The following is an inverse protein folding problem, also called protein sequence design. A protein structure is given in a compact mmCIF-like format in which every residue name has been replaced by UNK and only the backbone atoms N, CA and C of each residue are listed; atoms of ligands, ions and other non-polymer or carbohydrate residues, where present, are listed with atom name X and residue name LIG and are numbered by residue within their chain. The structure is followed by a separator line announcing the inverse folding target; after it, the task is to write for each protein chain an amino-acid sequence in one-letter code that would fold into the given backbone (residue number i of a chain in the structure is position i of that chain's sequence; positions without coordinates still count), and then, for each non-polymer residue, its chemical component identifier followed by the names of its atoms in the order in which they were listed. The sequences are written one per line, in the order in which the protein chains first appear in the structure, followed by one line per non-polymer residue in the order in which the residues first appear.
data_IF_810334670652
#
_entry.id   IF_810334670652
#
_cell.length_a   1.000
_cell.length_b   1.000
_cell.length_c   1.000
_cell.angle_alpha   90.00
_cell.angle_beta   90.00
_cell.angle_gamma   90.00
#
_symmetry.space_group_name_H-M   'P 1'
#
loop_
_entity.id
_entity.type
_entity.pdbx_description
1 polymer ?
#
# COMPACT_ATOMS: atom_id res chain seq x y z
N UNK A 1 15.43 -6.49 7.05
CA UNK A 1 14.69 -5.57 7.86
C UNK A 1 15.18 -4.17 7.72
N UNK A 2 14.73 -3.36 6.80
CA UNK A 2 15.37 -1.94 7.09
C UNK A 2 13.99 -1.00 7.74
N UNK A 3 13.86 -0.17 8.95
CA UNK A 3 13.28 -0.03 9.65
C UNK A 3 13.13 1.34 9.89
N UNK A 4 12.45 2.24 9.23
CA UNK A 4 11.80 3.47 9.13
C UNK A 4 11.89 4.23 10.31
N UNK A 5 11.58 3.58 10.76
CA UNK A 5 10.85 4.52 12.23
C UNK A 5 9.38 3.97 12.42
N UNK A 6 8.69 5.62 13.19
CA UNK A 6 7.02 4.96 13.45
C UNK A 6 6.49 5.40 12.17
N UNK A 7 4.84 4.96 12.52
CA UNK A 7 4.11 5.32 11.23
C UNK A 7 4.26 6.47 10.62
N UNK A 8 4.58 7.75 11.46
CA UNK A 8 4.72 9.09 10.39
C UNK A 8 5.83 8.94 9.30
N UNK A 9 7.31 8.44 9.65
CA UNK A 9 7.92 7.84 9.18
C UNK A 9 8.14 7.03 7.82
N UNK A 10 6.49 6.45 7.35
CA UNK A 10 5.51 5.98 6.47
C UNK A 10 6.42 7.04 5.27
N UNK A 11 6.60 8.46 5.78
CA UNK A 11 6.89 9.36 4.53
C UNK A 11 7.98 9.30 4.19
N UNK A 12 9.10 8.62 4.99
CA UNK A 12 10.62 8.07 4.45
C UNK A 12 11.07 7.53 3.36
N UNK A 13 9.83 6.33 3.95
CA UNK A 13 9.64 5.09 3.00
C UNK A 13 8.96 4.99 1.61
N UNK A 14 8.22 6.35 1.62
CA UNK A 14 7.94 6.70 0.60
C UNK A 14 9.01 7.61 -0.13
N UNK A 15 9.34 8.47 0.20
CA UNK A 15 10.78 9.41 -0.46
C UNK A 15 11.32 8.42 -0.97
N UNK A 16 12.20 7.33 -0.06
CA UNK A 16 13.09 6.27 -0.68
C UNK A 16 11.92 5.09 -2.15
N UNK A 17 11.19 4.97 -2.07
CA UNK A 17 10.63 4.65 -3.14
C UNK A 17 10.21 5.57 -4.50
N UNK A 18 9.96 6.89 -4.25
CA UNK A 18 10.37 8.18 -5.18
C UNK A 18 11.31 8.18 -5.79
N UNK A 19 12.52 8.35 -4.63
CA UNK A 19 13.63 8.73 -5.31
C UNK A 19 14.30 7.14 -6.65
N UNK A 20 13.86 5.69 -5.88
CA UNK A 20 14.31 4.49 -6.38
C UNK A 20 13.96 4.61 -7.66
N UNK A 21 12.59 4.95 -7.90
CA UNK A 21 12.31 5.45 -9.34
C UNK A 21 12.20 6.35 -10.09
N UNK A 22 13.14 7.21 -9.44
CA UNK A 22 13.49 8.22 -10.26
C UNK A 22 15.15 8.06 -10.76
N UNK A 23 15.76 6.94 -9.95
CA UNK A 23 17.15 6.37 -10.47
C UNK A 23 16.31 5.20 -11.40
N UNK A 24 16.09 4.87 -11.89
CA UNK A 24 15.07 3.81 -12.69
C UNK A 24 14.80 4.70 -13.74
N UNK A 25 14.41 5.94 -13.92
CA UNK A 25 13.25 6.92 -14.73
C UNK A 25 12.14 6.19 -14.85
N UNK A 26 11.21 4.96 -14.03
CA UNK A 26 9.88 5.18 -13.89
C UNK A 26 8.76 5.04 -13.01
N UNK A 27 7.74 4.84 -12.75
CA UNK A 27 7.02 5.27 -11.89
C UNK A 27 7.19 4.49 -10.86
N UNK A 28 6.66 4.89 -9.66
CA UNK A 28 6.25 3.67 -8.71
C UNK A 28 5.88 2.55 -8.25
N UNK A 29 4.80 2.05 -9.21
CA UNK A 29 3.80 1.47 -9.48
C UNK A 29 4.97 0.41 -10.34
N UNK A 30 5.65 0.80 -11.17
CA UNK A 30 6.60 0.35 -11.90
C UNK A 30 7.72 -0.65 -11.57
N UNK A 31 8.59 -0.10 -9.97
CA UNK A 31 8.99 -0.89 -9.06
C UNK A 31 8.90 -2.19 -8.77
N UNK A 32 9.71 -3.29 -8.49
CA UNK A 32 9.74 -4.00 -8.39
C UNK A 32 9.61 -4.46 -6.56
N UNK A 33 8.39 -3.20 -6.44
CA UNK A 33 8.14 -3.26 -4.89
C UNK A 33 6.68 -3.68 -4.39
N UNK A 34 6.53 -4.49 -3.92
CA UNK A 34 4.92 -4.79 -3.35
C UNK A 34 4.66 -4.58 -2.18
N UNK A 35 3.33 -3.59 -1.98
CA UNK A 35 2.68 -2.79 -0.76
C UNK A 35 2.20 -3.99 0.16
N UNK A 36 2.25 -4.33 1.25
CA UNK A 36 1.25 -4.80 2.33
C UNK A 36 1.28 -3.88 3.40
N UNK A 37 -0.08 -3.49 3.62
CA UNK A 37 -0.12 -2.25 4.94
C UNK A 37 -1.22 -3.13 5.43
N UNK A 38 -0.61 -3.26 6.97
CA UNK A 38 -1.17 -3.54 8.15
C UNK A 38 -1.59 -2.25 8.55
N UNK A 39 -2.87 -2.41 9.24
CA UNK A 39 -3.43 -1.18 10.08
C UNK A 39 -4.27 -1.25 11.43
N UNK A 40 -4.64 -0.67 12.16
CA UNK A 40 -5.37 -1.04 13.13
C UNK A 40 -5.89 0.59 13.87
N UNK A 41 -5.28 1.88 13.35
CA UNK A 41 -6.03 2.74 14.38
C UNK A 41 -5.66 3.97 12.84
N UNK A 42 -6.33 5.17 13.25
CA UNK A 42 -6.69 6.26 12.20
C UNK A 42 -4.97 6.85 11.68
N UNK A 43 -4.45 6.66 12.21
CA UNK A 43 -2.89 6.97 11.45
C UNK A 43 -2.57 6.26 10.45
N UNK A 44 -2.90 5.48 10.31
CA UNK A 44 -3.23 4.04 9.26
C UNK A 44 -3.83 4.52 8.49
N UNK A 45 -5.00 5.01 8.84
CA UNK A 45 -6.09 5.25 7.44
C UNK A 45 -5.34 6.92 6.60
N UNK A 46 -4.25 7.62 7.34
CA UNK A 46 -3.92 8.55 6.88
C UNK A 46 -3.21 8.53 5.90
N UNK A 47 -1.95 7.38 6.53
CA UNK A 47 -0.90 7.05 5.28
C UNK A 47 -1.94 6.73 4.42
N UNK A 48 -2.57 5.56 4.30
CA UNK A 48 -3.43 5.07 3.34
C UNK A 48 -3.85 5.93 2.17
N UNK A 49 -4.62 7.13 2.33
CA UNK A 49 -4.84 8.73 2.02
C UNK A 49 -4.13 8.83 1.10
N UNK A 50 -2.78 9.54 1.93
CA UNK A 50 -1.48 9.05 0.94
C UNK A 50 -1.12 9.05 -0.08
N UNK A 51 -0.95 7.46 0.12
CA UNK A 51 -0.57 6.19 -0.62
C UNK A 51 -1.27 6.91 -2.07
N UNK A 52 -2.64 6.47 -1.47
CA UNK A 52 -3.74 6.72 -2.88
C UNK A 52 -3.71 8.13 -3.42
N UNK A 53 -3.12 9.05 -2.66
CA UNK A 53 -3.44 10.46 -3.41
C UNK A 53 -2.18 10.31 -4.49
N UNK A 54 -0.84 10.18 -4.03
CA UNK A 54 0.26 9.48 -4.30
C UNK A 54 0.00 9.01 -6.05
N UNK A 55 -1.18 7.86 -5.81
CA UNK A 55 -1.53 6.96 -7.03
C UNK A 55 -0.37 5.84 -6.83
N UNK A 56 -0.42 5.32 -5.55
CA UNK A 56 0.18 4.26 -5.44
C UNK A 56 -1.20 2.58 -5.67
N UNK A 57 -0.84 1.64 -6.23
CA UNK A 57 -1.81 0.81 -6.58
C UNK A 57 -1.20 -0.36 -5.83
N UNK A 58 -2.38 -1.35 -6.22
CA UNK A 58 -1.76 -3.22 -5.78
C UNK A 58 -1.39 -3.06 -4.34
N UNK A 59 -2.19 -2.41 -3.47
CA UNK A 59 -1.57 -2.55 -1.77
C UNK A 59 -2.63 -3.46 -1.34
N UNK A 60 -2.51 -4.67 -0.78
CA UNK A 60 -3.13 -5.37 -0.06
C UNK A 60 -2.71 -4.94 1.81
N UNK A 61 -4.27 -4.63 2.17
CA UNK A 61 -4.63 -3.82 3.29
C UNK A 61 -5.10 -5.18 4.17
N UNK A 62 -4.72 -5.22 5.83
CA UNK A 62 -4.64 -5.89 6.42
C UNK A 62 -5.24 -5.63 8.24
N UNK A 63 -4.86 -6.29 9.22
CA UNK A 63 -5.90 -7.85 9.15
C UNK A 63 -6.86 -8.10 8.38
N UNK A 64 -7.91 -6.99 8.56
CA UNK A 64 -9.59 -7.06 8.22
C UNK A 64 -9.34 -5.57 7.26
N UNK A 65 -10.06 -5.51 6.21
CA UNK A 65 -11.03 -4.49 5.58
C UNK A 65 -11.77 -3.67 6.76
N UNK A 66 -11.42 -2.29 6.57
CA UNK A 66 -11.77 -1.35 7.60
C UNK A 66 -13.36 -1.09 7.59
N UNK A 67 -14.15 -1.20 8.34
CA UNK A 67 -15.86 -1.57 8.59
C UNK A 67 -16.89 0.05 8.11
N UNK A 68 -15.98 1.02 8.25
CA UNK A 68 -16.64 2.23 7.72
C UNK A 68 -15.98 2.29 6.64
N UNK A 69 -15.42 1.39 5.51
CA UNK A 69 -15.74 1.38 3.96
C UNK A 69 -17.22 0.91 3.65
N UNK A 70 -18.22 1.23 2.95
CA UNK A 70 -19.09 1.05 2.68
C UNK A 70 -19.07 0.16 1.50
N UNK A 71 -19.72 -0.76 0.67
CA UNK A 71 -19.60 -1.47 -0.49
C UNK A 71 -19.27 -0.87 -1.89
N UNK A 72 -19.74 0.50 -1.96
CA UNK A 72 -19.89 1.66 -3.12
C UNK A 72 -18.48 1.95 -2.60
N UNK A 73 -18.40 2.73 -1.85
CA UNK A 73 -16.62 3.13 -1.28
C UNK A 73 -15.56 2.14 -1.88
N UNK A 74 -15.84 1.26 -1.26
CA UNK A 74 -14.62 -0.20 -1.34
C UNK A 74 -14.52 -0.75 -3.52
N UNK A 75 -15.56 -0.70 -4.21
CA UNK A 75 -15.89 -0.94 -5.26
C UNK A 75 -14.70 0.27 -5.98
N UNK A 76 -15.06 1.23 -5.79
CA UNK A 76 -14.09 2.69 -6.12
C UNK A 76 -12.89 2.31 -5.94
N UNK A 77 -12.68 2.01 -4.95
CA UNK A 77 -10.76 1.72 -4.42
C UNK A 77 -10.17 0.44 -5.27
N UNK A 78 -11.10 -0.32 -5.18
CA UNK A 78 -10.98 -1.53 -5.89
C UNK A 78 -10.33 -1.23 -7.71
N UNK A 79 -11.63 -0.48 -8.07
CA UNK A 79 -11.33 -0.10 -9.79
C UNK A 79 -10.20 0.34 -10.55
N UNK A 80 -10.08 1.92 -9.18
CA UNK A 80 -9.22 2.52 -9.55
C UNK A 80 -7.64 2.58 -8.83
N UNK A 81 -7.43 1.47 -8.00
CA UNK A 81 -6.14 1.43 -6.68
C UNK A 81 -5.76 0.16 -7.06
N UNK A 82 -7.06 -0.92 -7.38
CA UNK A 82 -6.54 -2.23 -6.84
C UNK A 82 -6.36 -2.68 -5.47
N UNK A 83 -6.96 -1.85 -4.84
CA UNK A 83 -6.48 -2.55 -3.43
C UNK A 83 -7.50 -3.53 -2.62
N UNK A 84 -6.91 -4.86 -1.77
CA UNK A 84 -7.77 -5.68 -1.99
C UNK A 84 -7.08 -6.57 -0.14
N UNK A 85 -8.06 -7.03 -0.42
CA UNK A 85 -7.16 -8.05 1.67
C UNK A 85 -5.96 -8.72 1.28
N UNK A 86 -5.66 -8.70 2.18
CA UNK A 86 -4.51 -10.44 2.58
C UNK A 86 -5.48 -11.42 2.43
N UNK A 87 -4.55 -12.22 2.57
CA UNK A 87 -5.18 -13.50 2.10
C UNK A 87 -4.21 -14.38 3.69
N UNK A 88 -3.91 -16.04 2.94
CA UNK A 88 -2.62 -16.50 3.68
C UNK A 88 -1.36 -15.86 3.39
N UNK A 89 -0.13 -16.26 4.03
CA UNK A 89 1.08 -15.77 4.04
C UNK A 89 1.58 -16.92 2.52
N UNK A 90 1.12 -17.95 2.34
CA UNK A 90 1.61 -18.27 1.02
C UNK A 90 1.49 -18.17 -0.11
N UNK A 91 0.14 -17.82 0.00
CA UNK A 91 -0.93 -16.86 -1.17
C UNK A 91 -0.58 -15.98 -1.87
N UNK A 92 -0.68 -14.88 -0.53
CA UNK A 92 -0.01 -13.49 -0.60
C UNK A 92 1.68 -13.45 -0.86
N UNK A 93 2.38 -13.84 -0.45
CA UNK A 93 3.84 -14.32 -0.91
C UNK A 93 3.92 -14.70 -2.52
N UNK A 94 3.17 -15.74 -3.48
CA UNK A 94 3.41 -16.12 -4.17
C UNK A 94 2.87 -15.09 -5.27
N UNK A 95 1.40 -14.57 -5.08
CA UNK A 95 1.31 -13.25 -5.80
C UNK A 95 1.97 -11.67 -5.65
N UNK A 96 2.58 -11.60 -4.75
CA UNK A 96 3.31 -10.26 -4.53
C UNK A 96 5.39 -10.67 -4.92
N UNK A 97 5.43 -12.02 -5.74
CA UNK A 97 6.73 -12.23 -6.24
C UNK A 97 6.74 -12.52 -7.42
N UNK A 98 5.35 -12.40 -8.00
CA UNK A 98 4.94 -12.81 -9.35
C UNK A 98 5.21 -11.78 -10.55
#
# INVERSE_FOLDING_TARGET
LMDMGQCNDAYSAIQVAVALAGAFECGVNDLPLSMVLSWYEQKAVCILLTLLHLGIKNILLGPSLPAFISPNVLNVLVENYNIGPITTPEADLAKLLS
#
